data_IF_435144356838
#
_entry.id   IF_435144356838
#
_cell.length_a   1.000
_cell.length_b   1.000
_cell.length_c   1.000
_cell.angle_alpha   90.00
_cell.angle_beta   90.00
_cell.angle_gamma   90.00
#
_symmetry.space_group_name_H-M   'P 1'
#
loop_
_entity.id
_entity.type
_entity.pdbx_description
1 polymer ?
#
# COMPACT_ATOMS: atom_id res chain seq x y z
N UNK A 1 -15.76 3.13 -9.56
CA UNK A 1 -14.41 3.13 -10.23
C UNK A 1 -13.18 3.32 -9.36
N UNK A 2 -12.64 2.19 -8.93
CA UNK A 2 -11.47 2.65 -8.28
C UNK A 2 -10.42 2.64 -9.26
N UNK A 3 -10.31 3.31 -10.13
CA UNK A 3 -9.10 3.58 -10.86
C UNK A 3 -8.08 2.73 -10.21
N UNK A 4 -7.16 2.01 -10.37
CA UNK A 4 -5.98 0.89 -10.13
C UNK A 4 -5.13 2.29 -10.55
N UNK A 5 -4.99 3.49 -10.24
CA UNK A 5 -4.43 4.18 -10.11
C UNK A 5 -2.63 4.26 -10.12
N UNK A 6 -1.87 3.89 -11.32
CA UNK A 6 -0.47 3.79 -11.51
C UNK A 6 0.38 4.74 -10.70
N UNK A 7 -0.35 5.84 -10.10
CA UNK A 7 -0.20 6.78 -8.84
C UNK A 7 0.07 6.35 -7.79
N UNK A 8 1.37 6.15 -6.88
CA UNK A 8 0.53 6.23 -5.56
C UNK A 8 1.09 7.84 -4.51
N UNK A 9 -0.24 8.59 -3.82
CA UNK A 9 0.16 9.59 -2.86
C UNK A 9 0.77 9.45 -2.38
N UNK A 10 1.37 10.66 -2.04
CA UNK A 10 2.16 11.13 -0.75
C UNK A 10 1.80 10.23 0.39
N UNK A 11 2.64 9.98 1.26
CA UNK A 11 1.69 8.88 2.43
C UNK A 11 3.22 9.53 3.91
N UNK A 12 2.92 9.17 5.13
CA UNK A 12 3.80 9.26 6.10
C UNK A 12 4.10 7.75 6.03
N UNK A 13 5.17 7.76 6.38
CA UNK A 13 5.78 5.86 6.68
C UNK A 13 5.43 5.69 8.12
N UNK A 14 5.80 4.56 8.57
CA UNK A 14 5.27 3.93 9.87
C UNK A 14 6.75 4.94 10.86
N UNK A 15 7.71 5.19 10.42
CA UNK A 15 8.57 5.77 11.18
C UNK A 15 8.60 7.30 11.06
N UNK A 16 7.27 7.77 10.14
CA UNK A 16 6.62 9.41 10.59
C UNK A 16 7.69 10.18 9.48
N UNK A 17 8.51 9.32 8.58
CA UNK A 17 8.55 9.77 7.18
C UNK A 17 7.74 10.11 6.35
N UNK A 18 8.03 11.36 5.73
CA UNK A 18 7.22 11.67 4.69
C UNK A 18 7.72 10.95 3.27
N UNK A 19 6.91 10.16 2.37
CA UNK A 19 7.11 9.47 1.36
C UNK A 19 6.41 10.65 0.21
N UNK A 20 7.26 10.80 -0.68
CA UNK A 20 6.85 11.47 -1.84
C UNK A 20 5.86 10.68 -2.99
N UNK A 21 5.17 11.20 -3.08
CA UNK A 21 4.25 10.78 -4.52
C UNK A 21 4.64 10.29 -5.81
N UNK A 22 4.77 8.65 -6.13
CA UNK A 22 5.60 8.14 -7.19
C UNK A 22 4.79 7.52 -7.75
N UNK A 23 5.39 6.87 -9.13
CA UNK A 23 4.41 6.48 -10.13
C UNK A 23 4.98 4.68 -10.38
N UNK A 24 4.07 4.10 -10.78
CA UNK A 24 4.47 2.69 -10.71
C UNK A 24 4.68 2.22 -12.19
N UNK A 25 5.37 1.48 -12.92
CA UNK A 25 6.38 0.80 -11.86
C UNK A 25 7.41 1.85 -11.61
N UNK A 26 8.35 1.69 -10.54
CA UNK A 26 9.77 2.77 -10.09
C UNK A 26 10.52 1.81 -11.23
N UNK A 27 11.92 2.93 -11.28
CA UNK A 27 13.08 2.64 -11.60
C UNK A 27 13.83 1.11 -10.89
N UNK A 28 14.03 0.13 -11.73
CA UNK A 28 14.55 -1.17 -11.64
C UNK A 28 13.33 -2.22 -11.32
N UNK A 29 12.61 -1.58 -11.23
CA UNK A 29 11.46 -2.71 -10.97
C UNK A 29 10.64 -3.27 -12.12
N UNK A 30 9.79 -4.44 -12.18
CA UNK A 30 9.36 -4.99 -13.05
C UNK A 30 8.09 -4.48 -13.86
N UNK A 31 8.35 -4.84 -15.33
CA UNK A 31 7.26 -3.54 -15.42
C UNK A 31 6.05 -4.17 -15.30
N UNK A 32 5.60 -5.20 -15.06
CA UNK A 32 4.33 -5.67 -14.73
C UNK A 32 3.73 -5.10 -13.68
N UNK A 33 4.52 -4.45 -12.39
CA UNK A 33 4.00 -3.54 -11.30
C UNK A 33 3.42 -2.19 -11.45
N UNK A 34 2.63 -2.59 -12.09
CA UNK A 34 1.51 -1.35 -12.80
C UNK A 34 0.53 -0.42 -12.05
N UNK A 35 0.58 -0.89 -10.40
CA UNK A 35 -0.56 -0.53 -9.77
C UNK A 35 0.07 -0.25 -8.29
N UNK A 36 -0.68 0.74 -7.58
CA UNK A 36 -0.17 1.03 -6.16
C UNK A 36 -1.09 0.02 -5.43
N UNK A 37 -0.54 -0.19 -4.36
CA UNK A 37 -0.98 -1.38 -3.70
C UNK A 37 -0.39 -1.31 -2.33
N UNK A 38 -0.80 -2.03 -1.17
CA UNK A 38 -0.26 -1.50 0.11
C UNK A 38 -1.34 -0.94 1.10
N UNK A 39 -1.09 -0.39 2.26
CA UNK A 39 -1.68 0.27 3.74
C UNK A 39 -1.11 1.68 3.42
N UNK A 40 -2.47 2.42 3.83
CA UNK A 40 -2.22 4.41 3.90
C UNK A 40 -0.93 4.53 4.10
N UNK A 41 -0.01 3.67 5.06
CA UNK A 41 1.24 3.96 5.61
C UNK A 41 2.54 3.20 5.11
N UNK A 42 2.18 2.24 4.25
CA UNK A 42 2.88 1.49 3.34
C UNK A 42 2.90 1.43 1.60
N UNK A 43 2.73 1.98 0.89
CA UNK A 43 2.34 1.42 -0.40
C UNK A 43 3.56 1.27 -1.46
N UNK A 44 3.26 0.24 -2.23
CA UNK A 44 4.30 -0.37 -2.97
C UNK A 44 3.63 -0.26 -4.28
N UNK A 45 4.65 -0.82 -5.64
CA UNK A 45 4.10 -1.38 -6.78
C UNK A 45 4.27 -2.61 -6.77
N UNK A 46 2.66 -2.99 -7.07
CA UNK A 46 2.27 -4.71 -7.62
C UNK A 46 1.56 -4.45 -8.49
N UNK A 47 1.90 -6.13 -9.40
CA UNK A 47 1.28 -6.63 -10.62
C UNK A 47 -0.77 -6.82 -10.40
N UNK A 48 -1.24 -6.38 -9.65
CA UNK A 48 -2.46 -6.64 -9.52
C UNK A 48 -3.47 -5.65 -8.93
N UNK A 49 -4.39 -5.14 -9.40
CA UNK A 49 -5.29 -4.32 -8.91
C UNK A 49 -6.42 -4.31 -7.41
N UNK A 50 -6.70 -3.59 -7.39
CA UNK A 50 -7.46 -3.60 -6.11
C UNK A 50 -6.84 -4.02 -4.42
N UNK A 51 -5.44 -4.32 -4.17
CA UNK A 51 -4.79 -4.85 -3.47
C UNK A 51 -4.03 -3.21 -2.84
N UNK A 52 -5.17 -2.34 -2.83
CA UNK A 52 -4.54 -0.86 -1.56
C UNK A 52 -5.94 -0.69 -0.68
N UNK A 53 -5.78 -1.05 0.75
CA UNK A 53 -5.83 -0.78 1.75
C UNK A 53 -5.67 0.57 2.45
N UNK A 54 -7.12 1.41 2.43
CA UNK A 54 -7.07 3.08 2.99
C UNK A 54 -6.72 2.89 4.44
N UNK A 55 -6.72 2.11 4.95
CA UNK A 55 -6.25 1.65 6.76
C UNK A 55 -4.74 2.00 6.71
N UNK A 56 -4.02 2.09 8.31
CA UNK A 56 -2.61 1.59 8.28
C UNK A 56 -2.08 0.06 8.44
N UNK A 57 -1.34 -0.18 8.36
CA UNK A 57 -1.05 -1.52 8.59
C UNK A 57 -1.01 -1.65 9.89
N UNK A 58 -1.23 -1.23 10.73
CA UNK A 58 -1.17 -1.73 12.34
C UNK A 58 -2.53 -2.08 12.61
N UNK A 59 -3.37 -1.90 11.80
CA UNK A 59 -4.57 -2.25 11.58
C UNK A 59 -5.43 -3.27 11.27
N UNK A 60 -4.50 -4.23 10.44
CA UNK A 60 -4.66 -5.55 10.57
C UNK A 60 -3.81 -6.19 11.76
N UNK A 61 -2.89 -5.97 12.62
CA UNK A 61 -2.65 -6.86 13.40
C UNK A 61 -3.44 -6.84 14.39
N UNK A 62 -4.38 -6.02 14.88
CA UNK A 62 -5.19 -5.79 16.02
C UNK A 62 -6.56 -6.75 15.50
N UNK A 63 -6.77 -7.10 14.59
CA UNK A 63 -7.60 -8.05 14.07
C UNK A 63 -7.71 -9.52 14.24
N UNK A 64 -6.22 -9.82 14.30
CA UNK A 64 -5.75 -11.35 14.39
C UNK A 64 -5.62 -11.78 15.81
N UNK A 65 -5.69 -10.45 16.72
CA UNK A 65 -5.67 -10.91 18.26
C UNK A 65 -6.93 -10.81 18.66
N UNK A 66 -7.85 -10.57 18.32
CA UNK A 66 -9.00 -10.30 19.02
C UNK A 66 -10.02 -12.42 18.07
N UNK A 67 -8.90 -13.34 17.21
CA UNK A 67 -9.60 -14.64 16.85
C UNK A 67 -9.36 -15.63 18.14
N UNK A 68 -8.22 -14.97 18.57
CA UNK A 68 -7.40 -16.21 20.22
C UNK A 68 -7.77 -16.01 20.79
N UNK A 69 -8.82 -15.59 21.34
CA UNK A 69 -9.69 -15.41 22.61
C UNK A 69 -11.18 -16.20 22.57
N UNK A 70 -11.13 -17.33 22.00
CA UNK A 70 -12.51 -18.65 22.20
C UNK A 70 -11.92 -19.94 23.07
#
# INVERSE_FOLDING_TARGET
>A
MSEASRLCSGYYSLNQSFVEPFQCPRRGEGAALQYCCGFADLKYCCSEPGSYFPYKHSYMWSLRSNLSVS
#
